data_IF_680764188123
#
_entry.id   IF_680764188123
#
_cell.length_a   1.000
_cell.length_b   1.000
_cell.length_c   1.000
_cell.angle_alpha   90.00
_cell.angle_beta   90.00
_cell.angle_gamma   90.00
#
_symmetry.space_group_name_H-M   'P 1'
#
loop_
_entity.id
_entity.type
_entity.pdbx_description
1 polymer ?
#
# COMPACT_ATOMS: atom_id res chain seq x y z
N UNK A 1 -5.35 12.75 -3.75
CA UNK A 1 -5.52 11.76 -3.08
C UNK A 1 -5.76 12.96 -2.05
N UNK A 2 -5.91 12.56 -0.79
CA UNK A 2 -6.30 13.58 0.36
C UNK A 2 -4.83 14.21 1.11
N UNK A 3 -4.68 15.25 1.22
CA UNK A 3 -3.71 15.72 1.84
C UNK A 3 -2.31 15.12 2.75
N UNK A 4 -1.39 15.26 2.49
CA UNK A 4 -0.05 14.13 2.90
C UNK A 4 0.02 13.83 4.03
N UNK A 5 -0.46 14.58 4.86
CA UNK A 5 -0.79 14.95 6.47
C UNK A 5 -2.05 13.91 6.69
N UNK A 6 -2.92 13.88 6.45
CA UNK A 6 -4.31 13.21 6.14
C UNK A 6 -3.99 11.47 5.85
N UNK A 7 -3.01 11.60 4.70
CA UNK A 7 -2.62 10.26 4.16
C UNK A 7 -1.63 9.47 5.14
N UNK A 8 -0.61 10.70 5.53
CA UNK A 8 0.25 9.86 6.63
C UNK A 8 -0.38 9.61 8.00
N UNK A 9 -1.45 10.56 8.25
CA UNK A 9 -2.30 9.57 9.76
C UNK A 9 -2.85 8.54 9.32
N UNK A 10 -3.54 8.21 7.85
CA UNK A 10 -4.48 7.05 7.82
C UNK A 10 -3.53 6.13 8.37
N UNK A 11 -2.43 5.89 7.41
CA UNK A 11 -1.15 4.38 7.22
C UNK A 11 -0.88 4.44 8.62
N UNK A 12 -0.10 5.29 9.21
CA UNK A 12 -0.17 4.89 10.73
C UNK A 12 -0.73 4.92 11.45
N UNK A 13 -2.36 4.72 11.12
CA UNK A 13 -3.10 4.18 11.89
C UNK A 13 -3.34 3.00 11.57
N UNK A 14 -3.16 2.68 10.60
CA UNK A 14 -2.82 0.91 10.30
C UNK A 14 -1.56 0.44 10.48
N UNK A 15 -0.75 0.87 11.30
CA UNK A 15 0.44 0.38 11.65
C UNK A 15 0.92 0.32 10.46
N UNK A 16 1.13 1.23 9.29
CA UNK A 16 1.33 1.35 8.07
C UNK A 16 2.89 2.31 7.87
N UNK A 17 3.80 2.23 8.45
CA UNK A 17 4.61 3.11 8.77
C UNK A 17 6.05 2.90 9.03
N UNK A 18 6.47 1.70 8.90
CA UNK A 18 7.64 0.71 8.89
C UNK A 18 8.28 0.55 7.42
N UNK A 19 9.26 0.11 7.08
CA UNK A 19 10.35 0.03 5.92
C UNK A 19 9.37 -1.78 5.48
N UNK A 20 8.53 -2.50 6.32
CA UNK A 20 8.78 -3.74 6.32
C UNK A 20 6.56 -4.10 5.62
N UNK A 21 6.16 -2.74 5.27
CA UNK A 21 4.54 -2.75 4.72
C UNK A 21 4.90 -3.18 3.53
N UNK A 22 3.58 -3.97 2.98
CA UNK A 22 2.99 -4.69 1.47
C UNK A 22 1.67 -4.10 1.21
N UNK A 23 1.22 -3.92 0.39
CA UNK A 23 0.50 -3.59 -0.65
C UNK A 23 -0.01 -4.58 -1.27
N UNK A 24 -1.37 -4.95 -1.22
CA UNK A 24 -1.80 -5.27 -2.35
C UNK A 24 -3.61 -5.34 -2.67
N UNK A 25 -4.05 -5.57 -3.96
CA UNK A 25 -5.42 -5.82 -3.83
C UNK A 25 -6.36 -7.29 -5.01
N UNK A 26 -6.99 -6.94 -5.47
CA UNK A 26 -7.85 -7.74 -5.78
C UNK A 26 -6.77 -8.42 -7.38
N UNK A 27 -6.07 -7.48 -8.19
CA UNK A 27 -5.68 -8.14 -9.61
C UNK A 27 -3.84 -7.09 -9.58
N UNK A 28 -3.85 -6.36 -8.50
CA UNK A 28 -2.28 -5.66 -8.07
C UNK A 28 -2.55 -3.84 -8.90
N UNK A 29 -3.39 -3.59 -9.47
CA UNK A 29 -3.58 -2.63 -10.10
C UNK A 29 -3.67 -1.40 -9.40
N UNK A 30 -4.51 -1.50 -8.16
CA UNK A 30 -5.22 -0.85 -7.45
C UNK A 30 -4.02 -0.53 -6.17
N UNK A 31 -3.03 -1.56 -5.83
CA UNK A 31 -2.02 -1.46 -5.04
C UNK A 31 -1.17 -0.52 -5.22
N UNK A 32 -0.97 -0.24 -6.35
CA UNK A 32 -0.18 0.91 -7.16
C UNK A 32 -0.57 2.23 -6.20
N UNK A 33 -1.74 2.72 -6.63
CA UNK A 33 -2.32 3.82 -5.54
C UNK A 33 -1.57 4.14 -4.73
N UNK A 34 -2.47 3.15 -3.47
CA UNK A 34 -1.78 2.76 -2.14
C UNK A 34 0.08 3.44 -1.59
N UNK A 35 0.75 2.80 -2.75
CA UNK A 35 2.03 2.58 -2.60
C UNK A 35 2.44 4.69 -3.16
N UNK A 36 1.77 4.67 -4.34
CA UNK A 36 2.11 6.50 -4.54
C UNK A 36 1.29 7.03 -3.16
N UNK A 37 0.69 6.48 -2.78
CA UNK A 37 -0.35 7.52 -1.43
C UNK A 37 0.66 7.62 -0.31
N UNK A 38 1.14 6.90 0.09
CA UNK A 38 2.25 6.28 0.91
C UNK A 38 3.73 7.31 0.96
N UNK A 39 4.16 6.86 -0.21
CA UNK A 39 5.66 7.97 -0.54
C UNK A 39 5.05 9.48 -0.60
N UNK A 40 3.28 9.77 -1.04
CA UNK A 40 3.05 11.89 -1.11
C UNK A 40 3.11 11.13 -0.05
N UNK A 41 2.60 10.87 0.94
CA UNK A 41 2.48 11.24 3.01
C UNK A 41 3.60 11.02 3.16
N UNK A 42 4.93 10.78 2.60
CA UNK A 42 6.21 10.71 3.07
C UNK A 42 6.48 10.20 3.84
N UNK A 43 6.28 8.75 3.84
CA UNK A 43 6.34 7.35 4.97
C UNK A 43 7.04 6.41 3.97
N UNK A 44 8.13 5.42 3.79
CA UNK A 44 8.79 4.84 3.22
C UNK A 44 7.88 3.85 2.18
N UNK A 45 8.47 3.79 1.22
CA UNK A 45 7.83 3.42 -0.38
C UNK A 45 7.51 1.78 0.45
N UNK A 46 6.54 0.93 0.26
CA UNK A 46 5.88 -0.01 0.94
C UNK A 46 6.06 -0.80 -0.45
N UNK A 47 6.34 -2.42 -0.44
CA UNK A 47 6.46 -3.29 -1.63
C UNK A 47 4.63 -3.60 -2.09
N UNK A 48 5.11 -3.71 -3.44
CA UNK A 48 3.42 -4.08 -4.26
C UNK A 48 3.41 -5.15 -4.34
N UNK A 49 2.81 -6.52 -3.93
CA UNK A 49 2.53 -7.38 -4.50
C UNK A 49 1.51 -7.38 -5.60
N UNK A 50 1.86 -8.25 -6.99
CA UNK A 50 1.50 -7.67 -7.89
C UNK A 50 0.44 -8.55 -8.33
N UNK A 51 0.46 -9.70 -7.76
CA UNK A 51 -0.15 -10.69 -8.03
C UNK A 51 -1.38 -11.26 -7.28
N UNK A 52 -1.31 -10.43 -6.08
CA UNK A 52 -2.19 -9.52 -5.03
C UNK A 52 -3.46 -10.66 -4.81
N UNK A 53 -4.64 -10.76 -4.80
CA UNK A 53 -5.43 -11.64 -4.29
C UNK A 53 -6.11 -12.47 -5.46
N UNK A 54 -6.17 -12.39 -6.60
CA UNK A 54 -5.68 -13.24 -7.97
C UNK A 54 -4.74 -14.52 -7.50
N UNK A 55 -4.13 -13.78 -7.53
CA UNK A 55 -2.59 -14.89 -7.80
C UNK A 55 -2.73 -15.70 -5.87
N UNK A 56 -2.84 -15.25 -5.14
CA UNK A 56 -2.78 -15.69 -3.67
C UNK A 56 -3.99 -17.02 -3.69
N UNK A 57 -5.21 -16.47 -3.69
CA UNK A 57 -6.27 -17.25 -4.09
C UNK A 57 -6.12 -18.62 -4.72
N UNK A 58 -5.46 -18.71 -6.10
CA UNK A 58 -5.77 -19.58 -7.37
C UNK A 58 -4.20 -20.59 -7.38
N UNK A 59 -2.42 -19.75 -6.86
CA UNK A 59 -1.50 -20.24 -7.05
C UNK A 59 -0.92 -20.03 -5.46
N UNK A 60 -1.08 -19.56 -4.66
CA UNK A 60 -0.70 -20.10 -3.60
C UNK A 60 -0.04 -21.16 -3.26
#
# INVERSE_FOLDING_TARGET
FLPPDQLAERYLGLGAGGDDVVVYCGSGVTACHDALAMVVAGLPEPMVYPGSWSDWSTAG
#
